data_IF_809095071122
#
_entry.id   IF_809095071122
#
_cell.length_a   1.000
_cell.length_b   1.000
_cell.length_c   1.000
_cell.angle_alpha   90.00
_cell.angle_beta   90.00
_cell.angle_gamma   90.00
#
_symmetry.space_group_name_H-M   'P 1'
#
loop_
_entity.id
_entity.type
_entity.pdbx_description
1 polymer ?
#
# COMPACT_ATOMS: atom_id res chain seq x y z
N UNK A 1 16.34 -44.28 -27.69
CA UNK A 1 16.27 -45.14 -28.99
C UNK A 1 15.74 -46.70 -28.64
N UNK A 2 14.46 -46.72 -28.41
CA UNK A 2 13.78 -48.47 -28.47
C UNK A 2 13.52 -48.85 -29.74
N UNK A 3 14.08 -50.09 -30.05
CA UNK A 3 13.89 -50.98 -30.48
C UNK A 3 12.57 -51.80 -29.84
N UNK A 4 11.88 -52.44 -30.65
CA UNK A 4 10.33 -53.44 -30.63
C UNK A 4 11.27 -54.58 -30.43
N UNK A 5 11.27 -55.69 -29.79
CA UNK A 5 11.21 -57.11 -29.82
C UNK A 5 10.39 -57.64 -29.00
N UNK A 6 9.36 -58.20 -29.74
CA UNK A 6 8.44 -59.01 -29.87
C UNK A 6 9.04 -60.55 -29.22
N UNK A 7 8.36 -60.95 -28.11
CA UNK A 7 8.45 -62.01 -27.47
C UNK A 7 7.49 -62.32 -27.43
N UNK A 8 6.56 -63.91 -28.01
CA UNK A 8 5.99 -64.38 -27.44
C UNK A 8 5.05 -64.67 -26.17
N UNK A 9 3.43 -64.55 -26.69
CA UNK A 9 2.39 -64.29 -26.19
C UNK A 9 2.81 -65.78 -25.11
N UNK A 10 2.17 -66.26 -23.47
CA UNK A 10 1.37 -66.57 -22.91
C UNK A 10 -0.58 -66.18 -23.05
N UNK A 11 -0.91 -67.37 -23.58
CA UNK A 11 -2.29 -67.21 -23.77
C UNK A 11 -2.85 -67.20 -22.37
N UNK A 12 -3.19 -65.78 -22.11
CA UNK A 12 -4.31 -65.66 -20.47
C UNK A 12 -3.42 -65.02 -19.81
N UNK A 13 -3.97 -63.32 -20.18
CA UNK A 13 -3.81 -62.46 -19.08
C UNK A 13 -4.91 -61.58 -19.88
N UNK A 14 -5.84 -61.05 -19.20
CA UNK A 14 -6.87 -60.55 -19.30
C UNK A 14 -5.83 -58.91 -19.52
N UNK A 15 -6.13 -58.25 -20.50
CA UNK A 15 -5.43 -57.03 -20.93
C UNK A 15 -6.76 -56.45 -19.33
N UNK A 16 -5.93 -55.77 -18.89
CA UNK A 16 -6.75 -54.91 -17.83
C UNK A 16 -7.94 -54.13 -18.73
N UNK A 17 -8.75 -54.33 -18.34
CA UNK A 17 -10.57 -53.84 -19.00
C UNK A 17 -10.02 -52.14 -18.88
N UNK A 18 -9.93 -51.75 -19.95
CA UNK A 18 -9.80 -50.19 -20.49
C UNK A 18 -10.27 -49.44 -19.58
N UNK A 19 -12.02 -49.80 -18.90
CA UNK A 19 -12.91 -48.83 -18.37
C UNK A 19 -12.79 -49.20 -16.90
N UNK A 20 -11.76 -50.21 -16.41
CA UNK A 20 -11.31 -50.23 -14.91
C UNK A 20 -9.92 -49.45 -14.51
N UNK A 21 -8.96 -49.38 -16.09
CA UNK A 21 -8.17 -48.60 -15.56
C UNK A 21 -8.26 -46.47 -15.60
N UNK A 22 -9.42 -46.56 -16.70
CA UNK A 22 -10.20 -45.27 -16.76
C UNK A 22 -10.92 -45.05 -15.35
N UNK A 23 -11.29 -46.30 -14.53
CA UNK A 23 -12.01 -45.79 -13.63
C UNK A 23 -10.93 -45.52 -12.46
N UNK A 24 -9.67 -46.38 -12.43
CA UNK A 24 -8.76 -45.87 -11.39
C UNK A 24 -8.22 -44.67 -11.51
N UNK A 25 -8.18 -44.33 -12.80
CA UNK A 25 -7.18 -43.05 -13.34
C UNK A 25 -8.11 -42.06 -12.82
N UNK A 26 -9.56 -42.21 -12.70
CA UNK A 26 -10.44 -40.84 -12.04
C UNK A 26 -10.23 -40.95 -10.47
N UNK A 27 -10.25 -41.85 -9.85
CA UNK A 27 -10.30 -42.27 -8.69
C UNK A 27 -8.72 -41.19 -8.43
N UNK A 28 -7.68 -41.73 -8.58
CA UNK A 28 -6.84 -41.31 -8.21
C UNK A 28 -6.46 -39.42 -8.44
N UNK A 29 -6.91 -38.91 -9.74
CA UNK A 29 -7.65 -37.66 -10.01
C UNK A 29 -8.25 -37.24 -8.84
N UNK A 30 -9.51 -38.16 -8.44
CA UNK A 30 -10.72 -37.27 -7.28
C UNK A 30 -9.45 -37.28 -5.63
N UNK A 31 -8.76 -38.26 -5.51
CA UNK A 31 -8.33 -38.28 -4.30
C UNK A 31 -6.99 -37.23 -4.20
N UNK A 32 -6.46 -37.35 -5.47
CA UNK A 32 -5.46 -36.12 -5.50
C UNK A 32 -6.35 -34.56 -6.05
N UNK A 33 -7.64 -34.84 -5.94
CA UNK A 33 -8.44 -33.30 -6.37
C UNK A 33 -8.69 -33.18 -4.34
N UNK A 34 -9.07 -33.98 -3.80
CA UNK A 34 -9.54 -33.79 -2.78
C UNK A 34 -7.90 -33.53 -1.72
N UNK A 35 -7.12 -34.35 -1.85
CA UNK A 35 -6.00 -33.36 -1.03
C UNK A 35 -5.59 -32.31 -1.43
N UNK A 36 -5.52 -31.89 -2.30
CA UNK A 36 -5.03 -30.77 -3.07
C UNK A 36 -6.31 -29.50 -2.38
N UNK A 37 -7.47 -29.92 -2.52
CA UNK A 37 -8.78 -28.75 -1.96
C UNK A 37 -8.48 -28.98 -0.34
N UNK A 38 -7.97 -29.67 0.50
CA UNK A 38 -8.25 -29.78 1.86
C UNK A 38 -6.51 -28.88 1.95
N UNK A 39 -5.37 -28.97 1.09
CA UNK A 39 -4.31 -28.26 1.55
C UNK A 39 -4.62 -26.86 1.51
N UNK A 40 -5.12 -26.42 -0.15
CA UNK A 40 -5.88 -25.09 -0.25
C UNK A 40 -6.59 -24.59 0.95
N UNK A 41 -7.66 -25.22 1.42
CA UNK A 41 -8.35 -24.56 3.08
C UNK A 41 -7.25 -24.37 3.69
N UNK A 42 -6.33 -25.19 3.87
CA UNK A 42 -5.21 -25.11 5.31
C UNK A 42 -4.57 -23.99 4.69
N UNK A 43 -3.93 -23.46 3.75
CA UNK A 43 -3.51 -22.50 3.22
C UNK A 43 -3.99 -21.14 3.53
N UNK A 44 -5.38 -21.49 3.25
CA UNK A 44 -6.54 -20.13 3.03
C UNK A 44 -6.44 -19.80 4.77
N UNK A 45 -6.79 -20.61 5.56
CA UNK A 45 -6.93 -20.31 7.14
C UNK A 45 -5.90 -19.78 7.42
N UNK A 46 -4.77 -20.38 7.40
CA UNK A 46 -3.49 -19.95 7.49
C UNK A 46 -3.40 -18.45 7.44
N UNK A 47 -3.36 -18.36 6.31
CA UNK A 47 -3.33 -16.62 5.63
C UNK A 47 -4.36 -15.87 6.64
N UNK A 48 -5.57 -16.25 6.67
CA UNK A 48 -6.80 -15.38 7.17
C UNK A 48 -6.19 -15.18 8.56
N UNK A 49 -5.56 -16.17 9.59
CA UNK A 49 -5.20 -16.00 11.01
C UNK A 49 -4.33 -15.07 11.00
N UNK A 50 -3.32 -14.99 9.88
CA UNK A 50 -2.31 -14.29 9.78
C UNK A 50 -2.30 -12.75 9.78
N UNK A 51 -3.14 -12.41 9.18
CA UNK A 51 -3.78 -11.01 9.19
C UNK A 51 -4.13 -10.60 10.40
N UNK A 52 -5.51 -11.36 11.09
CA UNK A 52 -5.97 -11.18 12.51
C UNK A 52 -4.61 -11.10 13.31
N UNK A 53 -3.51 -11.80 13.51
CA UNK A 53 -2.46 -11.98 14.25
C UNK A 53 -1.41 -10.58 14.34
N UNK A 54 -0.78 -10.20 12.62
CA UNK A 54 -0.36 -8.95 12.29
C UNK A 54 -1.15 -8.07 12.91
N UNK A 55 -2.47 -7.80 13.15
CA UNK A 55 -3.17 -6.92 13.62
C UNK A 55 -3.36 -6.55 14.95
N UNK A 56 -3.18 -7.77 15.36
CA UNK A 56 -3.62 -7.61 17.43
C UNK A 56 -1.89 -7.07 17.36
N UNK A 57 -1.16 -8.10 16.30
CA UNK A 57 0.55 -7.54 17.38
C UNK A 57 0.80 -5.60 16.68
N UNK A 58 0.39 -4.91 15.50
CA UNK A 58 0.17 -3.45 15.79
C UNK A 58 -0.36 -2.89 16.79
N UNK A 59 -1.92 -3.59 17.12
CA UNK A 59 -2.45 -3.10 18.18
C UNK A 59 -1.43 -2.95 19.24
N UNK A 60 -1.06 -4.16 19.34
CA UNK A 60 -0.12 -4.23 20.85
C UNK A 60 1.34 -3.38 21.08
N UNK A 61 1.98 -3.54 19.87
CA UNK A 61 2.77 -1.95 19.38
C UNK A 61 2.50 -1.05 19.91
N UNK A 62 1.34 -0.32 19.44
CA UNK A 62 1.14 0.94 19.98
C UNK A 62 0.51 1.11 21.53
N UNK A 63 0.56 -0.26 22.20
CA UNK A 63 -0.06 -0.29 23.75
C UNK A 63 1.58 -0.20 25.15
N UNK A 64 2.72 -1.21 24.07
CA UNK A 64 3.52 -1.23 24.51
C UNK A 64 4.58 -0.36 24.88
N UNK A 65 4.96 0.28 25.91
CA UNK A 65 5.83 1.53 26.01
C UNK A 65 7.59 0.92 25.11
N UNK A 66 8.22 1.85 24.81
CA UNK A 66 9.35 1.43 23.82
C UNK A 66 10.60 0.68 24.36
N UNK A 67 10.76 0.87 25.89
CA UNK A 67 11.80 0.23 26.91
C UNK A 67 11.64 -1.19 26.36
N UNK A 68 10.43 -1.33 26.22
CA UNK A 68 9.91 -2.92 26.89
C UNK A 68 9.78 -3.63 25.75
N UNK A 69 9.96 -3.03 24.12
CA UNK A 69 10.62 -3.49 23.30
C UNK A 69 11.79 -4.30 22.75
N UNK A 70 12.61 -4.31 23.98
CA UNK A 70 13.98 -5.33 23.64
C UNK A 70 15.09 -4.62 22.83
N UNK A 71 15.51 -5.14 22.09
CA UNK A 71 16.59 -4.72 20.97
C UNK A 71 15.75 -4.60 19.80
N UNK A 72 15.38 -2.99 19.34
CA UNK A 72 14.79 -2.25 18.35
C UNK A 72 15.11 -3.03 16.93
N UNK A 73 16.59 -3.11 17.03
CA UNK A 73 17.07 -3.84 15.36
C UNK A 73 16.29 -4.83 15.02
N UNK A 74 16.33 -6.13 16.10
CA UNK A 74 15.91 -7.19 16.12
C UNK A 74 14.40 -7.34 15.91
N UNK A 75 13.19 -6.17 16.53
CA UNK A 75 12.07 -6.09 15.97
C UNK A 75 11.99 -5.42 14.42
N UNK A 76 12.49 -4.63 14.43
CA UNK A 76 12.59 -4.02 12.70
C UNK A 76 12.91 -5.15 11.97
N UNK A 77 13.80 -5.99 12.08
CA UNK A 77 14.85 -6.93 11.16
C UNK A 77 13.53 -8.18 10.68
N UNK A 78 12.80 -8.54 12.01
CA UNK A 78 11.80 -9.56 11.69
C UNK A 78 10.62 -9.06 11.17
N UNK A 79 10.35 -8.02 11.03
CA UNK A 79 9.11 -7.71 10.40
C UNK A 79 9.47 -7.24 9.23
N UNK A 80 11.03 -6.60 8.88
CA UNK A 80 11.11 -6.49 7.63
C UNK A 80 11.30 -8.07 6.38
N UNK A 81 11.84 -8.83 7.42
CA UNK A 81 12.30 -10.53 6.43
C UNK A 81 10.59 -10.93 6.80
N UNK A 82 9.66 -10.46 7.56
CA UNK A 82 8.19 -11.20 7.05
C UNK A 82 7.68 -10.09 5.85
N UNK A 83 7.58 -8.80 5.46
CA UNK A 83 7.23 -7.88 4.67
C UNK A 83 8.10 -8.89 3.45
N UNK A 84 9.16 -8.83 3.15
CA UNK A 84 9.68 -9.75 2.34
C UNK A 84 9.63 -11.11 1.55
N UNK A 85 9.40 -11.60 2.86
CA UNK A 85 8.46 -13.09 2.44
C UNK A 85 7.01 -12.79 1.65
N UNK A 86 6.74 -11.72 1.86
CA UNK A 86 4.67 -12.28 1.75
C UNK A 86 4.95 -11.38 0.51
N UNK A 87 5.94 -10.28 0.30
CA UNK A 87 6.05 -9.60 -0.87
C UNK A 87 6.48 -10.56 -1.98
N UNK A 88 7.56 -11.45 -1.94
CA UNK A 88 8.38 -12.89 -2.87
C UNK A 88 6.66 -13.20 -3.20
N UNK A 89 5.91 -14.25 -1.87
CA UNK A 89 4.41 -15.15 -2.25
C UNK A 89 3.80 -14.21 -3.24
N UNK A 90 3.43 -13.25 -3.00
CA UNK A 90 2.62 -11.77 -3.90
C UNK A 90 3.44 -11.44 -5.48
N UNK A 91 4.78 -11.47 -5.42
CA UNK A 91 5.01 -11.49 -6.92
C UNK A 91 5.04 -12.55 -7.58
N UNK A 92 5.51 -13.94 -6.72
CA UNK A 92 5.39 -15.21 -7.76
C UNK A 92 4.00 -14.93 -7.94
N UNK A 93 2.77 -14.95 -7.31
CA UNK A 93 1.62 -15.51 -7.76
C UNK A 93 0.94 -14.19 -9.18
N UNK A 94 1.97 -13.18 -8.76
CA UNK A 94 1.51 -12.23 -10.12
C UNK A 94 2.03 -12.27 -11.79
N UNK A 95 3.68 -13.52 -11.37
CA UNK A 95 4.34 -13.74 -12.44
C UNK A 95 3.74 -15.22 -13.39
N UNK A 96 3.01 -15.72 -12.54
CA UNK A 96 2.20 -17.03 -12.47
C UNK A 96 0.88 -16.78 -14.08
N UNK A 97 0.63 -15.73 -13.84
CA UNK A 97 0.24 -14.94 -15.56
C UNK A 97 0.13 -15.31 -16.91
N UNK A 98 1.63 -15.22 -16.63
CA UNK A 98 2.23 -15.70 -17.52
C UNK A 98 2.43 -16.76 -18.60
N UNK A 99 1.58 -17.38 -19.62
CA UNK A 99 1.37 -18.58 -19.75
C UNK A 99 2.86 -19.55 -20.45
N UNK A 100 3.96 -19.73 -19.59
CA UNK A 100 4.55 -20.14 -20.50
C UNK A 100 5.59 -20.83 -19.08
N UNK A 101 5.25 -20.27 -17.83
CA UNK A 101 6.46 -21.28 -16.85
C UNK A 101 4.94 -22.11 -16.13
N UNK A 102 5.83 -23.30 -16.06
CA UNK A 102 4.64 -24.33 -15.07
C UNK A 102 4.77 -23.04 -13.46
N UNK A 103 3.67 -23.26 -13.13
CA UNK A 103 3.51 -22.46 -11.85
C UNK A 103 4.17 -23.47 -10.56
N UNK A 104 4.45 -22.55 -9.73
CA UNK A 104 4.82 -22.88 -8.19
C UNK A 104 2.78 -22.70 -8.08
N UNK A 105 2.70 -24.14 -7.52
CA UNK A 105 1.62 -24.90 -6.84
C UNK A 105 1.01 -23.51 -5.75
N UNK A 106 0.96 -22.43 -5.90
CA UNK A 106 0.91 -21.30 -4.72
C UNK A 106 -0.83 -21.07 -4.68
N UNK A 107 -1.10 -21.26 -3.94
CA UNK A 107 -3.18 -20.26 -3.67
C UNK A 107 -3.04 -19.69 -4.47
N UNK A 108 -1.48 -18.65 -3.90
CA UNK A 108 -2.15 -17.12 -3.86
C UNK A 108 -2.18 -16.72 -5.55
N UNK A 109 -1.16 -17.52 -6.34
CA UNK A 109 -1.79 -17.25 -7.93
C UNK A 109 -2.78 -18.15 -8.34
N UNK A 110 -3.06 -18.66 -7.60
CA UNK A 110 -4.90 -19.28 -8.13
C UNK A 110 -6.20 -18.66 -7.55
N UNK A 111 -5.74 -17.83 -6.62
CA UNK A 111 -6.91 -17.28 -5.77
C UNK A 111 -7.07 -15.94 -5.43
N UNK A 112 -7.53 -15.00 -6.04
CA UNK A 112 -7.73 -13.30 -5.84
C UNK A 112 -8.46 -13.49 -4.17
N UNK A 113 -8.83 -13.77 -3.69
CA UNK A 113 -8.78 -13.97 -2.37
C UNK A 113 -7.64 -14.37 -1.13
N UNK A 114 -6.85 -15.03 -1.75
CA UNK A 114 -5.37 -15.40 -1.09
C UNK A 114 -4.41 -13.86 -1.38
N UNK A 115 -4.59 -13.87 -2.44
CA UNK A 115 -3.68 -12.67 -2.78
C UNK A 115 -3.93 -11.28 -1.71
N UNK A 116 -5.67 -10.97 -1.98
CA UNK A 116 -6.21 -10.10 -0.89
C UNK A 116 -5.56 -10.03 0.41
N UNK A 117 -5.52 -11.29 0.87
CA UNK A 117 -5.32 -11.66 2.22
C UNK A 117 -3.81 -11.36 1.97
N UNK A 118 -2.73 -11.89 1.60
CA UNK A 118 -1.42 -10.86 1.27
C UNK A 118 -1.21 -9.62 1.61
N UNK A 119 -2.21 -8.98 0.42
CA UNK A 119 -2.14 -8.01 0.84
C UNK A 119 -2.35 -7.23 2.33
N UNK A 120 -3.39 -7.56 2.79
CA UNK A 120 -3.92 -7.37 4.17
C UNK A 120 -2.70 -7.72 5.18
N UNK A 121 -1.96 -8.54 5.32
CA UNK A 121 -0.83 -8.87 6.03
C UNK A 121 0.27 -7.91 5.32
N UNK A 122 0.65 -7.26 4.14
CA UNK A 122 1.51 -6.53 4.00
C UNK A 122 1.26 -5.10 4.73
N UNK A 123 0.07 -4.75 4.80
CA UNK A 123 -0.23 -3.42 4.91
C UNK A 123 0.25 -3.61 6.33
N UNK A 124 -0.74 -4.49 7.33
CA UNK A 124 0.01 -4.59 9.07
C UNK A 124 1.10 -4.82 8.95
N UNK A 125 2.10 -5.04 8.29
CA UNK A 125 3.62 -5.63 9.17
C UNK A 125 3.92 -3.91 8.47
N UNK A 126 3.80 -3.24 7.34
CA UNK A 126 4.17 -1.55 6.96
C UNK A 126 3.81 -0.80 7.81
N UNK A 127 2.25 -1.05 8.48
CA UNK A 127 2.08 -0.33 9.42
C UNK A 127 2.95 -0.39 10.48
N UNK A 128 3.41 -1.56 11.39
CA UNK A 128 4.40 -2.05 12.29
C UNK A 128 5.26 -1.54 12.10
N UNK A 129 6.08 -0.91 11.05
CA UNK A 129 7.41 -0.73 10.55
C UNK A 129 7.29 0.58 11.18
N UNK A 130 6.48 1.54 10.30
CA UNK A 130 6.18 2.78 10.82
C UNK A 130 5.72 3.25 12.14
N UNK A 131 4.68 2.56 12.79
CA UNK A 131 4.58 2.51 13.88
C UNK A 131 5.79 2.08 15.05
N UNK A 132 6.49 1.17 14.80
CA UNK A 132 7.69 1.44 15.49
C UNK A 132 8.71 2.70 15.45
N UNK A 133 8.95 2.97 14.47
CA UNK A 133 9.60 4.26 14.22
C UNK A 133 9.33 5.38 14.52
N UNK A 134 8.15 5.80 14.52
CA UNK A 134 7.83 6.57 15.43
C UNK A 134 7.51 6.69 16.96
N UNK A 135 6.99 5.45 17.44
CA UNK A 135 7.69 5.42 18.64
C UNK A 135 9.18 5.51 19.55
N UNK A 136 9.79 5.15 18.63
CA UNK A 136 11.08 5.63 18.61
C UNK A 136 11.43 6.52 18.76
N UNK A 137 11.36 7.09 17.46
CA UNK A 137 11.38 8.92 17.25
C UNK A 137 10.75 9.34 18.19
N UNK A 138 9.65 9.45 18.66
CA UNK A 138 9.27 10.39 20.06
C UNK A 138 9.92 10.06 21.60
N UNK A 139 10.62 8.57 21.43
CA UNK A 139 10.88 8.49 22.74
C UNK A 139 12.99 8.97 23.15
N UNK A 140 12.81 9.24 21.64
CA UNK A 140 14.41 10.09 21.42
C UNK A 140 14.35 11.37 21.34
N UNK A 141 13.33 12.24 21.72
CA UNK A 141 12.86 13.55 21.49
C UNK A 141 12.91 14.24 19.88
N UNK A 142 12.13 13.23 19.27
CA UNK A 142 11.48 13.42 17.53
C UNK A 142 12.66 12.58 16.31
N UNK A 143 12.25 12.79 15.12
CA UNK A 143 13.36 12.12 14.27
C UNK A 143 14.51 12.74 13.87
N UNK A 144 14.81 13.92 14.40
CA UNK A 144 16.66 14.32 13.77
C UNK A 144 17.05 13.72 15.06
N UNK A 145 16.61 13.05 15.66
CA UNK A 145 17.10 12.56 16.97
C UNK A 145 17.80 10.74 16.87
N UNK A 146 18.34 10.92 15.99
CA UNK A 146 18.99 9.42 15.30
C UNK A 146 18.52 7.91 15.74
N UNK A 147 16.94 8.10 15.61
CA UNK A 147 16.31 6.63 16.13
C UNK A 147 16.69 5.70 15.37
N UNK A 148 16.84 5.82 13.95
CA UNK A 148 17.05 4.44 12.99
C UNK A 148 18.34 4.37 13.19
N UNK A 149 19.60 4.73 13.54
CA UNK A 149 21.23 4.46 13.76
C UNK A 149 21.16 3.11 14.39
N UNK A 150 19.98 2.39 15.28
CA UNK A 150 20.41 1.44 15.97
C UNK A 150 19.21 0.14 14.87
N UNK A 151 18.28 1.11 13.86
CA UNK A 151 18.11 -0.45 13.18
C UNK A 151 18.67 -0.75 12.15
N UNK A 152 19.97 -0.61 11.61
CA UNK A 152 20.81 -1.13 11.55
C UNK A 152 19.58 -1.33 9.48
N UNK A 153 19.10 -0.52 9.44
CA UNK A 153 18.27 -0.14 8.26
C UNK A 153 19.21 0.44 7.36
N UNK A 154 19.06 -0.19 5.93
CA UNK A 154 19.55 -0.31 4.48
C UNK A 154 18.87 0.71 3.56
N UNK A 155 19.79 0.34 2.07
CA UNK A 155 19.15 1.23 1.37
C UNK A 155 17.88 -0.13 0.72
N UNK A 156 18.78 -0.89 0.55
CA UNK A 156 17.72 -2.54 0.45
C UNK A 156 15.98 -2.68 0.74
N UNK A 157 16.04 -1.89 2.11
CA UNK A 157 14.76 -1.52 3.02
C UNK A 157 13.70 -0.68 2.43
N UNK A 158 14.62 0.52 1.63
CA UNK A 158 13.60 1.61 1.17
C UNK A 158 13.52 1.15 -0.33
N UNK A 159 15.05 0.67 -0.80
CA UNK A 159 13.81 -0.74 -2.31
C UNK A 159 12.75 -0.72 -2.11
N UNK A 160 12.75 -1.78 -1.13
CA UNK A 160 12.08 -2.92 -0.83
C UNK A 160 10.25 -2.70 -0.80
N UNK A 161 10.56 -1.15 0.27
CA UNK A 161 8.91 -0.19 0.51
C UNK A 161 8.80 1.12 -0.59
N UNK A 162 9.53 0.97 -1.37
CA UNK A 162 9.42 1.82 -2.78
C UNK A 162 8.41 1.12 -3.80
N UNK A 163 9.08 -0.08 -3.58
CA UNK A 163 8.52 -0.98 -4.84
C UNK A 163 7.18 -1.40 -4.24
N UNK A 164 7.08 -1.59 -3.06
CA UNK A 164 5.69 -1.91 -2.37
C UNK A 164 4.32 -0.89 -2.73
N UNK A 165 5.11 0.32 -2.65
CA UNK A 165 4.20 1.67 -2.36
C UNK A 165 3.67 1.52 -3.71
N UNK A 166 4.07 1.24 -4.57
CA UNK A 166 3.85 1.58 -6.48
C UNK A 166 3.46 0.04 -6.52
N UNK A 167 2.89 -1.07 -5.86
CA UNK A 167 2.14 -1.93 -6.46
C UNK A 167 1.31 -1.98 -6.34
N UNK A 168 0.28 -2.30 -7.45
CA UNK A 168 -1.06 -2.11 -7.70
C UNK A 168 -2.17 -3.56 -7.52
N UNK A 169 -2.85 -3.25 -6.90
CA UNK A 169 -3.94 -4.18 -6.79
C UNK A 169 -5.05 -4.21 -8.15
N UNK A 170 -4.31 -5.44 -8.71
CA UNK A 170 -5.36 -5.55 -10.05
C UNK A 170 -7.02 -5.77 -9.58
N UNK A 171 -7.74 -4.87 -10.21
CA UNK A 171 -9.43 -4.91 -9.97
C UNK A 171 -9.96 -6.01 -10.36
N UNK A 172 -9.92 -7.22 -9.15
CA UNK A 172 -10.60 -8.34 -9.41
C UNK A 172 -12.19 -8.11 -10.18
N UNK A 173 -12.26 -8.35 -11.29
CA UNK A 173 -13.42 -8.26 -12.18
C UNK A 173 -13.12 -9.08 -13.60
N UNK A 174 -13.20 -10.44 -13.66
CA UNK A 174 -13.54 -10.74 -15.14
C UNK A 174 -14.89 -10.93 -15.44
N UNK A 175 -14.35 -9.69 -16.60
CA UNK A 175 -15.58 -9.20 -17.13
C UNK A 175 -15.76 -10.81 -18.30
N UNK A 176 -16.31 -11.59 -17.99
CA UNK A 176 -16.88 -12.20 -19.20
C UNK A 176 -18.30 -11.47 -20.01
N UNK A 177 -17.88 -10.79 -20.97
CA UNK A 177 -18.27 -10.16 -21.97
C UNK A 177 -17.54 -9.40 -22.18
N UNK A 178 -16.44 -9.02 -23.46
CA UNK A 178 -16.28 -8.36 -24.52
C UNK A 178 -16.33 -6.99 -24.19
N UNK A 179 -16.16 -6.37 -23.33
CA UNK A 179 -15.76 -5.23 -23.30
C UNK A 179 -15.18 -5.11 -22.06
N UNK A 180 -13.85 -4.32 -22.10
CA UNK A 180 -12.41 -3.98 -20.82
C UNK A 180 -12.84 -2.93 -20.75
N UNK A 181 -14.31 -2.87 -19.87
CA UNK A 181 -13.87 -1.33 -18.65
C UNK A 181 -12.79 -1.54 -17.81
N UNK A 182 -11.65 -0.62 -18.13
CA UNK A 182 -10.42 -0.52 -17.01
C UNK A 182 -11.15 -0.51 -15.79
N UNK A 183 -11.47 -1.81 -14.68
CA UNK A 183 -11.82 -1.53 -13.33
C UNK A 183 -10.80 -0.67 -12.77
N UNK A 184 -11.50 0.31 -12.02
CA UNK A 184 -10.44 1.31 -11.29
C UNK A 184 -9.31 0.40 -10.70
N UNK A 185 -8.05 0.59 -10.67
CA UNK A 185 -7.23 0.63 -10.21
C UNK A 185 -6.89 0.78 -8.85
N UNK A 186 -7.40 -0.40 -7.62
CA UNK A 186 -7.53 0.02 -6.15
C UNK A 186 -6.16 0.21 -5.51
N UNK A 187 -6.02 1.57 -5.43
CA UNK A 187 -4.80 2.08 -4.38
C UNK A 187 -5.13 1.36 -3.28
N UNK A 188 -3.84 1.16 -2.42
CA UNK A 188 -4.01 0.59 -1.40
C UNK A 188 -3.15 1.93 -0.48
N UNK A 189 -4.02 2.55 -0.06
CA UNK A 189 -3.66 4.50 0.18
C UNK A 189 -2.74 4.08 1.71
N UNK A 190 -3.87 3.08 2.68
CA UNK A 190 -2.67 2.95 3.91
C UNK A 190 -1.90 1.48 3.91
N UNK A 191 -1.59 1.22 2.95
CA UNK A 191 0.07 0.72 2.88
C UNK A 191 0.76 1.60 2.12
N UNK A 192 0.35 2.52 0.91
CA UNK A 192 1.31 3.31 0.81
C UNK A 192 1.92 5.00 1.67
N UNK A 193 0.44 5.29 2.49
CA UNK A 193 1.12 5.86 3.43
C UNK A 193 1.75 5.59 4.70
N UNK A 194 1.82 4.66 5.06
CA UNK A 194 2.65 3.78 5.87
C UNK A 194 4.04 3.53 5.12
N UNK A 195 3.93 3.05 4.10
CA UNK A 195 5.49 3.20 3.16
C UNK A 195 5.96 4.56 3.05
N UNK A 196 5.32 5.80 2.93
CA UNK A 196 6.18 6.94 2.82
C UNK A 196 6.44 7.43 4.17
N UNK A 197 5.39 7.29 5.16
CA UNK A 197 5.67 7.49 6.20
C UNK A 197 7.24 6.61 6.55
N UNK A 198 7.42 5.74 6.56
CA UNK A 198 8.75 4.45 7.03
C UNK A 198 9.68 4.71 6.48
N UNK A 199 9.74 5.19 5.00
CA UNK A 199 10.34 5.63 4.33
C UNK A 199 11.17 7.17 4.34
N UNK A 200 10.29 7.82 4.83
CA UNK A 200 10.33 9.68 5.16
C UNK A 200 11.48 9.10 6.40
N UNK A 201 10.89 8.67 7.54
CA UNK A 201 12.13 8.42 8.79
C UNK A 201 13.05 7.76 8.27
N UNK A 202 13.40 6.63 7.91
CA UNK A 202 14.22 5.92 7.05
C UNK A 202 15.72 6.90 6.88
N UNK A 203 14.96 7.68 6.05
CA UNK A 203 15.91 8.98 4.56
C UNK A 203 16.06 9.92 5.48
N UNK A 204 15.07 10.34 6.40
CA UNK A 204 15.63 11.81 7.42
C UNK A 204 16.98 11.31 8.13
N UNK A 205 17.14 9.80 8.68
CA UNK A 205 17.53 9.54 9.59
C UNK A 205 19.46 8.76 9.04
N UNK A 206 19.21 8.83 7.87
CA UNK A 206 20.72 8.29 7.47
C UNK A 206 21.51 9.85 7.33
N UNK A 207 20.57 10.88 7.20
CA UNK A 207 21.64 12.14 7.05
C UNK A 207 22.87 12.50 6.05
N UNK A 208 22.32 11.95 4.92
CA UNK A 208 23.23 12.14 3.65
C UNK A 208 22.51 12.86 2.59
N UNK A 209 22.78 13.32 1.88
CA UNK A 209 22.36 14.42 0.48
C UNK A 209 21.32 13.32 -0.21
N UNK A 210 22.45 11.97 -0.96
CA UNK A 210 21.55 11.04 -1.11
C UNK A 210 19.83 10.47 -0.61
N UNK A 211 19.83 9.95 0.43
CA UNK A 211 18.83 9.28 0.89
C UNK A 211 17.59 10.37 1.25
N UNK A 212 18.24 11.77 1.40
CA UNK A 212 17.04 12.98 1.23
C UNK A 212 16.68 13.16 0.09
N UNK A 213 17.64 13.30 -0.68
CA UNK A 213 16.95 13.21 -2.45
C UNK A 213 16.31 12.15 -2.67
N UNK A 214 16.36 11.12 -2.35
CA UNK A 214 15.73 9.70 -2.69
C UNK A 214 14.30 10.06 -1.75
N UNK A 215 14.01 10.29 -0.75
CA UNK A 215 13.29 10.31 0.05
C UNK A 215 11.94 11.52 -0.30
N UNK A 216 12.77 12.44 -0.62
CA UNK A 216 11.91 13.82 -1.25
C UNK A 216 11.35 13.68 -2.28
N UNK A 217 12.24 12.97 -3.34
CA UNK A 217 11.85 12.79 -4.79
C UNK A 217 10.39 11.61 -4.59
N UNK A 218 10.70 10.51 -3.76
CA UNK A 218 9.44 9.47 -3.68
C UNK A 218 8.45 10.38 -2.99
N UNK A 219 8.33 11.28 -1.60
CA UNK A 219 7.50 11.51 -1.47
C UNK A 219 6.82 13.08 -2.36
N UNK A 220 7.22 13.42 -3.32
CA UNK A 220 6.76 14.75 -4.20
C UNK A 220 6.21 13.83 -5.35
N UNK A 221 6.49 12.56 -5.54
CA UNK A 221 6.12 11.52 -6.64
C UNK A 221 4.44 10.88 -5.86
N UNK A 222 4.74 10.84 -4.65
CA UNK A 222 3.39 10.74 -4.31
C UNK A 222 2.65 11.49 -4.37
N UNK A 223 2.75 12.95 -3.77
CA UNK A 223 2.30 13.96 -3.63
C UNK A 223 1.51 14.23 -4.85
N UNK A 224 2.23 14.10 -6.10
CA UNK A 224 1.54 14.77 -7.61
C UNK A 224 0.88 13.08 -8.11
N UNK A 225 0.76 12.10 -7.84
CA UNK A 225 0.52 10.66 -8.24
C UNK A 225 -1.07 10.80 -8.08
N UNK A 226 -2.06 9.98 -9.10
CA UNK A 226 -3.29 10.78 -8.91
C UNK A 226 -4.14 11.50 -9.69
N UNK A 227 -2.80 12.58 -10.12
CA UNK A 227 -4.06 13.61 -10.91
C UNK A 227 -3.84 12.93 -12.64
N UNK A 228 -4.87 12.55 -13.00
CA UNK A 228 -5.43 12.31 -14.69
C UNK A 228 -4.13 13.05 -15.59
N UNK A 229 -3.44 11.80 -16.23
CA UNK A 229 -1.80 11.92 -16.90
C UNK A 229 -2.23 12.32 -17.89
N UNK A 230 -3.70 12.57 -18.50
CA UNK A 230 -3.88 12.95 -19.83
C UNK A 230 -4.16 14.37 -19.88
N UNK A 231 -3.54 15.73 -20.60
CA UNK A 231 -3.91 16.77 -20.85
C UNK A 231 -3.61 17.86 -19.57
N UNK A 232 -2.59 18.57 -19.88
CA UNK A 232 -2.43 20.32 -19.99
C UNK A 232 -3.26 21.10 -18.25
N UNK A 233 -3.93 20.06 -17.54
CA UNK A 233 -4.53 21.13 -16.62
C UNK A 233 -4.38 20.12 -15.55
N UNK A 234 -3.93 20.84 -14.30
CA UNK A 234 -3.89 20.25 -13.10
C UNK A 234 -5.31 19.79 -12.40
N UNK A 235 -5.05 18.70 -11.94
CA UNK A 235 -7.03 18.64 -11.32
C UNK A 235 -7.11 19.48 -10.47
N UNK A 236 -8.14 19.93 -10.77
CA UNK A 236 -8.88 21.23 -9.92
C UNK A 236 -9.16 20.92 -8.66
N UNK A 237 -9.58 19.46 -8.44
CA UNK A 237 -10.32 18.97 -6.67
C UNK A 237 -9.79 17.68 -6.90
N UNK A 238 -8.66 17.66 -5.00
CA UNK A 238 -8.58 16.34 -4.98
C UNK A 238 -9.75 15.23 -4.77
N UNK A 239 -10.86 15.76 -5.06
CA UNK A 239 -12.01 14.78 -4.61
C UNK A 239 -13.26 14.20 -6.53
N UNK A 240 -11.30 14.86 -7.25
CA UNK A 240 -11.50 14.06 -9.08
C UNK A 240 -10.97 12.89 -9.07
N UNK A 241 -10.07 13.09 -7.60
CA UNK A 241 -9.01 11.29 -7.98
C UNK A 241 -9.35 10.18 -8.11
N UNK A 242 -10.50 10.03 -8.55
CA UNK A 242 -10.46 8.38 -8.91
C UNK A 242 -11.50 8.59 -10.06
N UNK A 243 -10.72 8.65 -11.49
CA UNK A 243 -11.31 8.23 -12.71
C UNK A 243 -12.11 9.34 -13.40
N UNK A 244 -11.97 10.67 -12.69
CA UNK A 244 -13.04 11.86 -13.25
C UNK A 244 -14.14 12.03 -13.04
N UNK A 245 -15.08 11.10 -12.49
CA UNK A 245 -16.36 11.58 -11.89
C UNK A 245 -15.85 12.87 -10.46
N UNK A 246 -16.10 13.77 -10.53
CA UNK A 246 -16.81 14.63 -9.22
C UNK A 246 -17.79 14.45 -8.46
N UNK A 247 -17.21 13.67 -7.67
CA UNK A 247 -18.04 13.20 -6.00
C UNK A 247 -18.39 14.72 -5.72
N UNK A 248 -19.53 14.75 -6.46
CA UNK A 248 -20.85 15.90 -6.14
C UNK A 248 -21.77 15.72 -4.55
N UNK A 249 -20.56 16.13 -3.36
CA UNK A 249 -21.42 15.36 -1.95
C UNK A 249 -22.80 15.82 -1.77
N UNK A 250 -23.18 16.77 -2.92
CA UNK A 250 -24.72 17.15 -2.53
C UNK A 250 -25.84 16.56 -3.18
N UNK A 251 -25.62 15.35 -4.32
CA UNK A 251 -26.43 14.93 -4.88
C UNK A 251 -27.88 14.12 -4.13
N UNK A 252 -28.80 13.96 -4.30
CA UNK A 252 -29.21 12.97 -3.29
C UNK A 252 -29.14 11.81 -4.09
N UNK A 253 -29.03 10.64 -3.83
CA UNK A 253 -28.89 9.18 -4.01
C UNK A 253 -29.62 8.55 -3.65
N UNK A 254 -31.03 8.06 -4.13
CA UNK A 254 -32.07 7.48 -3.40
C UNK A 254 -31.87 5.69 -3.28
N UNK A 255 -30.73 5.23 -4.12
CA UNK A 255 -30.56 3.45 -3.51
C UNK A 255 -29.72 3.55 -2.61
N UNK A 256 -30.14 2.20 -2.17
CA UNK A 256 -28.77 2.22 -0.62
C UNK A 256 -27.41 1.16 -1.21
N UNK A 257 -27.86 0.51 -2.48
CA UNK A 257 -26.47 -0.16 -3.18
C UNK A 257 -25.45 1.36 -3.73
N UNK A 258 -26.44 2.56 -4.25
CA UNK A 258 -25.28 3.64 -5.06
C UNK A 258 -24.74 4.26 -3.63
N UNK A 259 -25.29 4.64 -2.52
CA UNK A 259 -24.88 4.76 -1.24
C UNK A 259 -23.81 4.56 -1.05
N UNK A 260 -23.77 3.22 -1.06
CA UNK A 260 -22.65 2.26 -0.24
C UNK A 260 -21.67 2.76 -1.67
N UNK A 261 -21.60 2.14 -2.85
CA UNK A 261 -20.49 2.43 -3.30
C UNK A 261 -19.58 3.54 -3.80
N UNK A 262 -20.94 4.82 -3.69
CA UNK A 262 -20.76 5.86 -3.77
C UNK A 262 -19.44 6.38 -2.23
N UNK A 263 -20.38 5.81 -0.96
CA UNK A 263 -19.32 5.73 0.35
C UNK A 263 -17.72 5.20 0.01
N UNK A 264 -18.04 4.22 -0.64
CA UNK A 264 -16.39 3.61 -0.96
C UNK A 264 -15.83 4.27 -1.57
N UNK A 265 -16.12 4.48 -2.39
CA UNK A 265 -15.07 6.04 -3.08
C UNK A 265 -14.54 7.04 -2.95
N UNK A 266 -15.63 7.57 -1.61
CA UNK A 266 -15.19 8.45 -1.08
C UNK A 266 -14.21 7.95 0.42
N UNK A 267 -14.01 7.17 0.86
CA UNK A 267 -13.07 6.74 1.32
C UNK A 267 -11.91 6.25 1.07
N UNK A 268 -11.81 5.21 -0.30
CA UNK A 268 -10.43 5.55 -1.28
C UNK A 268 -10.13 7.22 -1.05
N UNK A 269 -10.77 8.34 -1.51
CA UNK A 269 -10.45 9.39 -2.06
C UNK A 269 -9.79 9.55 -0.56
N UNK A 270 -10.54 9.47 0.45
CA UNK A 270 -10.03 9.85 2.01
C UNK A 270 -8.76 9.13 2.02
N UNK A 271 -7.82 8.14 1.75
CA UNK A 271 -6.97 7.12 2.09
C UNK A 271 -5.90 7.74 1.21
N UNK A 272 -6.24 8.38 0.03
CA UNK A 272 -5.20 8.75 -1.21
C UNK A 272 -4.77 10.48 -0.65
N UNK A 273 -5.77 11.18 0.29
CA UNK A 273 -5.13 11.89 0.68
C UNK A 273 -4.61 12.15 2.13
N UNK A 274 -4.60 11.23 3.02
CA UNK A 274 -3.87 10.70 4.14
C UNK A 274 -2.38 10.37 3.39
N UNK A 275 -2.38 9.52 2.31
CA UNK A 275 -1.13 9.29 1.79
C UNK A 275 -0.35 10.61 1.31
N UNK A 276 -0.61 11.41 0.87
CA UNK A 276 -0.73 12.69 0.53
C UNK A 276 -0.40 13.41 1.14
N UNK A 277 -0.92 13.46 2.68
CA UNK A 277 -0.61 14.11 3.63
C UNK A 277 0.42 14.16 4.61
N UNK A 278 0.40 12.50 4.80
CA UNK A 278 1.98 11.89 5.18
C UNK A 278 3.11 12.07 4.02
N UNK A 279 2.77 12.20 3.12
CA UNK A 279 4.35 12.74 2.44
C UNK A 279 4.61 14.19 2.42
N UNK A 280 4.00 14.97 2.31
CA UNK A 280 3.60 16.39 2.94
C UNK A 280 4.40 16.21 4.17
N UNK A 281 3.97 15.72 5.33
CA UNK A 281 4.62 15.77 6.54
C UNK A 281 6.07 15.48 6.39
N UNK A 282 6.78 14.13 5.93
CA UNK A 282 7.61 13.84 5.12
C UNK A 282 8.71 14.63 4.81
N UNK A 283 7.95 15.29 3.47
CA UNK A 283 8.67 16.62 2.97
C UNK A 283 8.93 18.06 4.07
N UNK A 284 8.39 18.51 4.75
CA UNK A 284 8.57 19.03 6.07
C UNK A 284 9.41 18.80 7.06
N UNK A 285 9.43 17.69 7.46
CA UNK A 285 9.79 16.49 8.29
C UNK A 285 12.04 16.66 7.74
N UNK A 286 11.85 16.35 6.21
CA UNK A 286 13.61 16.37 5.68
C UNK A 286 13.92 18.28 5.67
N UNK A 287 13.45 18.66 5.53
CA UNK A 287 13.55 20.25 5.43
C UNK A 287 13.39 21.46 6.69
N UNK A 288 13.05 20.79 7.87
CA UNK A 288 13.01 21.65 8.84
C UNK A 288 14.15 21.87 9.42
N UNK A 289 15.43 21.69 8.83
CA UNK A 289 17.04 22.13 9.33
C UNK A 289 17.18 22.41 7.39
N UNK A 290 17.85 23.72 7.39
CA UNK A 290 18.44 24.60 6.02
C UNK A 290 19.47 23.60 5.23
N UNK A 291 19.93 22.38 6.11
CA UNK A 291 21.00 22.00 5.40
C UNK A 291 20.94 21.68 3.86
N UNK A 292 19.68 20.85 3.51
CA UNK A 292 20.02 20.34 2.47
C UNK A 292 19.04 21.11 1.61
N UNK A 293 18.75 22.45 1.95
CA UNK A 293 17.84 23.35 1.08
C UNK A 293 18.20 23.85 -0.34
N UNK A 294 19.66 24.03 -0.34
CA UNK A 294 20.58 24.25 -1.45
C UNK A 294 20.47 23.26 -2.80
N UNK A 295 21.07 21.82 -1.74
CA UNK A 295 20.79 20.71 -2.81
C UNK A 295 19.74 19.99 -2.94
N UNK A 296 19.05 19.95 -2.45
CA UNK A 296 17.39 19.12 -2.83
C UNK A 296 16.20 20.10 -2.68
N UNK A 297 16.27 20.70 -1.73
CA UNK A 297 14.84 21.40 -1.73
C UNK A 297 14.85 22.26 -2.67
N UNK A 298 15.24 23.35 -3.21
CA UNK A 298 15.13 24.24 -3.79
C UNK A 298 15.26 23.51 -5.51
N UNK A 299 16.35 22.91 -5.79
CA UNK A 299 15.87 22.08 -7.37
C UNK A 299 15.02 21.22 -7.69
N UNK A 300 14.25 20.43 -6.26
CA UNK A 300 13.46 19.50 -6.26
C UNK A 300 12.18 20.49 -6.26
N UNK A 301 12.30 21.76 -6.28
CA UNK A 301 10.86 22.42 -6.57
C UNK A 301 9.66 22.12 -5.35
N UNK A 302 10.59 21.66 -4.15
CA UNK A 302 9.93 21.29 -2.45
C UNK A 302 8.50 22.79 -2.85
N UNK A 303 8.96 23.87 -2.57
CA UNK A 303 8.56 25.24 -2.11
C UNK A 303 6.46 25.04 -2.71
N UNK A 304 7.26 24.98 -3.93
CA UNK A 304 5.85 24.96 -5.00
C UNK A 304 4.89 24.08 -4.92
N UNK A 305 5.66 22.68 -4.85
CA UNK A 305 4.68 21.72 -4.93
C UNK A 305 3.73 21.48 -3.29
N UNK A 306 4.97 21.82 -2.62
CA UNK A 306 3.77 21.93 -1.08
C UNK A 306 2.48 23.15 -1.01
N UNK A 307 3.46 24.18 -1.94
CA UNK A 307 2.07 25.24 -1.67
C UNK A 307 0.74 24.94 -2.83
N UNK A 308 1.23 24.57 -4.20
CA UNK A 308 -0.18 23.68 -4.77
C UNK A 308 -1.13 22.78 -3.88
N UNK A 309 -0.40 21.70 -3.20
CA UNK A 309 -1.13 21.29 -2.26
C UNK A 309 -1.79 21.44 -1.06
N UNK A 310 -1.07 22.78 -0.56
CA UNK A 310 -1.78 23.16 0.47
C UNK A 310 -2.94 23.48 0.30
N UNK A 311 -3.13 24.50 -1.02
CA UNK A 311 -4.45 24.55 -1.41
C UNK A 311 -5.67 23.88 -1.64
N UNK A 312 -4.90 22.44 -2.67
CA UNK A 312 -6.43 21.09 -2.58
C UNK A 312 -6.42 21.32 -1.27
N UNK A 313 -5.38 20.76 -0.48
CA UNK A 313 -6.15 20.04 0.87
C UNK A 313 -6.68 20.97 1.82
N UNK A 314 -7.16 22.51 1.73
CA UNK A 314 -8.18 23.39 2.39
C UNK A 314 -8.98 23.22 1.48
N UNK A 315 -9.34 23.00 0.15
CA UNK A 315 -10.29 22.92 -0.51
C UNK A 315 -10.84 21.56 0.05
N UNK A 316 -10.36 20.57 -0.12
CA UNK A 316 -10.76 19.11 0.35
C UNK A 316 -11.21 19.19 1.90
N UNK A 317 -10.70 19.94 2.66
CA UNK A 317 -11.11 19.48 4.38
C UNK A 317 -12.46 20.62 4.05
N UNK A 318 -12.54 21.30 3.53
CA UNK A 318 -13.87 22.44 3.35
C UNK A 318 -14.69 21.84 2.81
N UNK A 319 -14.78 20.40 1.83
CA UNK A 319 -15.51 19.57 0.95
C UNK A 319 -16.04 18.66 1.24
N UNK A 320 -15.04 18.51 2.10
CA UNK A 320 -15.66 16.50 3.18
C UNK A 320 -16.30 17.12 4.14
N UNK A 321 -16.29 18.12 4.55
CA UNK A 321 -17.05 18.69 5.81
C UNK A 321 -18.59 19.23 5.49
N UNK A 322 -18.61 19.94 4.30
CA UNK A 322 -20.01 20.06 3.76
C UNK A 322 -20.63 18.67 3.50
N UNK A 323 -20.19 17.71 2.92
CA UNK A 323 -20.38 15.78 2.74
C UNK A 323 -20.84 15.46 3.70
N UNK A 324 -19.94 15.55 4.88
CA UNK A 324 -20.14 14.97 6.38
C UNK A 324 -21.52 15.72 6.63
N UNK A 325 -21.70 16.77 6.82
CA UNK A 325 -22.98 17.42 7.01
C UNK A 325 -24.41 17.21 5.86
N UNK A 326 -24.00 17.02 4.79
CA UNK A 326 -25.11 16.56 3.82
C UNK A 326 -25.54 15.18 4.00
N UNK A 327 -24.95 14.12 3.88
CA UNK A 327 -24.77 12.76 4.17
C UNK A 327 -25.65 12.55 5.83
N UNK A 328 -25.23 13.17 6.62
CA UNK A 328 -25.69 13.03 8.23
C UNK A 328 -26.99 13.54 8.44
N UNK A 329 -27.51 14.80 7.63
CA UNK A 329 -28.76 15.17 7.29
C UNK A 329 -29.73 13.83 6.64
N UNK A 330 -29.29 14.04 5.46
CA UNK A 330 -29.88 13.39 4.55
C UNK A 330 -29.96 12.11 4.53
N UNK A 331 -28.93 10.96 5.25
CA UNK A 331 -29.56 9.68 5.23
C UNK A 331 -28.90 9.32 6.64
N UNK A 332 -28.88 10.32 7.46
CA UNK A 332 -28.74 9.86 8.84
C UNK A 332 -27.51 8.84 8.75
N UNK A 333 -26.26 8.50 7.99
CA UNK A 333 -25.04 8.15 8.49
C UNK A 333 -23.61 9.04 8.41
N UNK A 334 -23.33 8.86 9.76
CA UNK A 334 -21.89 9.45 10.01
C UNK A 334 -20.70 9.38 9.09
N UNK A 335 -20.71 10.14 8.11
CA UNK A 335 -19.30 9.95 7.06
C UNK A 335 -18.31 11.15 7.38
N UNK A 336 -18.03 10.95 9.04
CA UNK A 336 -16.89 11.67 9.41
C UNK A 336 -15.69 10.89 9.32
N UNK A 337 -14.08 11.73 8.32
CA UNK A 337 -13.36 10.57 8.13
C UNK A 337 -12.64 10.55 9.51
N UNK A 338 -11.71 9.48 9.92
CA UNK A 338 -11.04 9.24 11.09
C UNK A 338 -9.56 10.35 10.86
N UNK A 339 -9.23 10.32 9.93
CA UNK A 339 -7.69 10.97 9.73
C UNK A 339 -8.23 12.80 9.74
N UNK A 340 -9.71 13.30 9.79
CA UNK A 340 -9.87 14.48 9.67
C UNK A 340 -9.22 15.22 10.79
N UNK A 341 -8.42 15.05 12.33
CA UNK A 341 -7.95 16.29 12.65
C UNK A 341 -6.42 16.28 12.14
N UNK A 342 -5.90 14.92 11.92
CA UNK A 342 -4.81 14.90 11.22
C UNK A 342 -4.53 16.01 9.96
N UNK A 343 -5.59 16.23 9.19
CA UNK A 343 -5.66 16.91 8.13
C UNK A 343 -5.82 18.40 7.62
N UNK A 344 -6.23 18.74 9.72
CA UNK A 344 -6.09 19.79 9.97
C UNK A 344 -4.88 20.41 10.44
N UNK A 345 -4.26 19.70 11.62
CA UNK A 345 -2.44 19.74 12.03
C UNK A 345 -1.82 20.06 10.48
N UNK A 346 -1.55 19.18 9.70
CA UNK A 346 -0.90 19.53 8.72
C UNK A 346 -0.83 21.00 7.91
N UNK A 347 -2.26 20.92 7.34
CA UNK A 347 -2.71 21.85 6.95
C UNK A 347 -2.30 23.24 7.47
N UNK A 348 -2.09 23.20 9.17
CA UNK A 348 -1.95 24.43 9.78
C UNK A 348 -0.51 24.40 9.64
N UNK A 349 0.43 23.54 9.70
CA UNK A 349 1.99 23.13 10.09
C UNK A 349 2.49 23.43 8.62
N UNK A 350 1.91 23.49 7.47
CA UNK A 350 2.30 23.06 6.06
C UNK A 350 2.14 24.87 5.74
N UNK A 351 1.40 25.76 6.45
CA UNK A 351 1.42 27.51 6.52
C UNK A 351 2.41 27.63 6.87
N UNK A 352 2.56 27.60 8.45
CA UNK A 352 3.95 28.26 9.24
C UNK A 352 4.87 27.38 8.63
N UNK A 353 5.19 26.08 7.97
CA UNK A 353 6.43 26.07 7.16
C UNK A 353 7.08 26.66 5.76
N UNK A 354 5.67 27.07 5.18
CA UNK A 354 5.90 27.56 4.00
C UNK A 354 6.42 28.66 4.25
N UNK A 355 5.62 29.52 5.21
CA UNK A 355 6.28 30.77 5.35
C UNK A 355 6.93 30.86 6.12
N UNK A 356 7.57 30.24 6.75
CA UNK A 356 9.37 30.23 7.30
C UNK A 356 10.21 29.81 5.93
N UNK A 357 10.31 29.36 5.27
CA UNK A 357 11.13 28.78 3.56
C UNK A 357 10.86 29.82 3.08
N UNK A 358 9.76 30.88 2.63
CA UNK A 358 9.91 31.59 1.69
C UNK A 358 10.70 32.80 2.34
N UNK A 359 10.93 33.16 3.69
CA UNK A 359 11.57 34.30 4.03
C UNK A 359 13.25 33.76 4.29
N UNK A 360 13.21 32.64 4.59
CA UNK A 360 14.81 32.02 4.28
C UNK A 360 15.21 31.72 2.82
N UNK A 361 14.74 31.34 1.87
CA UNK A 361 14.75 31.38 0.32
C UNK A 361 15.13 33.02 0.06
N UNK A 362 14.37 34.12 0.50
CA UNK A 362 14.57 35.00 0.30
C UNK A 362 15.31 35.95 0.46
N UNK A 363 16.02 35.25 2.15
CA UNK A 363 17.49 35.79 2.36
C UNK A 363 18.70 35.24 1.57
N UNK A 364 18.46 34.13 1.65
CA UNK A 364 19.34 33.30 0.48
C UNK A 364 19.49 33.93 -0.63
N UNK A 365 18.89 34.81 -1.34
CA UNK A 365 18.80 35.32 -2.41
C UNK A 365 19.55 36.82 -2.15
N UNK A 366 19.12 37.34 -1.28
CA UNK A 366 20.09 38.84 -0.84
C UNK A 366 21.87 38.46 -0.79
N UNK A 367 22.36 37.68 -0.33
CA UNK A 367 23.16 37.09 -0.09
C UNK A 367 24.18 35.75 -1.29
#
# INVERSE_FOLDING_TARGET
MLWLSARERPSGADSPDPDVMQRREQHLLREVAKENAEVTTMQFLILSMEVTVWNVASLLLLMVPVESLGDPSQVWSAILRAVEQRYVLLSAATASDDETALPPSSIAAESASARQLLWLQLESLVQMLWTLQRKQAKARGGVLHGSNQQLHAGKSDVDLLIRLAWERREGGGVSKVGKKEAQPLVCMPTLTQACVGAIGLLCVSFGEVEATLVGASFALAILASYGNDSAATAPSSLLQLDGGMALSGTSHLANPAERRAWLQRLFAVDGIVSARVEAANALMDFFLDERYDIEVYIPQGVHQKLSIFLVQLREYIKQRLMISKFWKRNYQIVAEPEDFEQWQEIEENLVGFLEYKAQHIRDLRKH
#
